data_IF_662787972919
#
_entry.id   IF_662787972919
#
_cell.length_a   1.000
_cell.length_b   1.000
_cell.length_c   1.000
_cell.angle_alpha   90.00
_cell.angle_beta   90.00
_cell.angle_gamma   90.00
#
_symmetry.space_group_name_H-M   'P 1'
#
loop_
_entity.id
_entity.type
_entity.pdbx_description
1 polymer ?
#
# COMPACT_ATOMS: atom_id res chain seq x y z
N UNK A 1 3.49 -2.36 7.57
CA UNK A 1 4.35 -3.35 6.41
C UNK A 1 5.83 -3.56 6.65
N UNK A 2 6.29 -4.57 6.87
CA UNK A 2 7.83 -4.91 6.75
C UNK A 2 8.51 -3.88 5.51
N UNK A 3 10.19 -3.42 5.18
CA UNK A 3 9.97 -3.05 4.37
C UNK A 3 10.73 -3.90 3.29
N UNK A 4 11.16 -5.49 3.48
CA UNK A 4 10.81 -6.51 2.91
C UNK A 4 9.60 -7.25 2.18
N UNK A 5 8.60 -6.96 2.45
CA UNK A 5 7.17 -7.41 2.72
C UNK A 5 6.95 -6.92 1.19
N UNK A 6 5.92 -8.18 0.65
CA UNK A 6 5.84 -7.52 -0.85
C UNK A 6 4.37 -6.89 -0.73
N UNK A 7 3.58 -5.54 -1.38
CA UNK A 7 2.50 -5.15 -1.33
C UNK A 7 1.15 -6.04 -1.23
N UNK A 8 1.40 -7.63 -2.10
CA UNK A 8 0.74 -8.21 -2.57
C UNK A 8 0.40 -8.81 -1.23
N UNK A 9 1.71 -9.77 -0.31
CA UNK A 9 1.65 -10.34 1.02
C UNK A 9 0.93 -9.60 1.62
N UNK A 10 0.64 -8.08 2.20
CA UNK A 10 0.49 -7.09 2.70
C UNK A 10 -0.75 -6.97 2.92
N UNK A 11 -1.14 -6.69 1.76
CA UNK A 11 -2.92 -6.42 1.41
C UNK A 11 -3.57 -7.57 1.49
N UNK A 12 -2.98 -9.04 1.24
CA UNK A 12 -3.86 -10.26 1.43
C UNK A 12 -3.69 -10.40 3.07
N UNK A 13 -3.13 -9.41 4.06
CA UNK A 13 -3.02 -10.31 5.31
C UNK A 13 -4.05 -9.00 5.68
N UNK A 14 -4.44 -8.01 5.44
CA UNK A 14 -4.87 -6.79 5.84
C UNK A 14 -6.61 -7.38 4.94
N UNK A 15 -6.77 -7.71 4.42
CA UNK A 15 -8.00 -8.53 3.55
C UNK A 15 -8.80 -9.60 4.75
N UNK A 16 -7.43 -10.14 5.32
CA UNK A 16 -7.18 -11.71 6.43
C UNK A 16 -8.05 -10.99 7.90
N UNK A 17 -7.35 -9.86 8.14
CA UNK A 17 -7.48 -9.24 9.33
C UNK A 17 -8.88 -8.42 9.91
N UNK A 18 -9.45 -7.71 8.09
CA UNK A 18 -10.67 -7.43 8.18
C UNK A 18 -11.88 -8.17 8.28
N UNK A 19 -11.74 -9.54 7.41
CA UNK A 19 -12.58 -10.37 7.32
C UNK A 19 -12.95 -11.23 9.19
N UNK A 20 -11.55 -11.44 9.65
CA UNK A 20 -12.06 -12.41 10.96
C UNK A 20 -12.54 -10.78 12.08
N UNK A 21 -12.17 -9.86 12.14
CA UNK A 21 -12.70 -8.39 12.60
C UNK A 21 -15.01 -8.76 12.19
N UNK A 22 -14.66 -8.73 11.31
CA UNK A 22 -16.15 -8.79 10.33
C UNK A 22 -16.47 -10.02 10.78
N UNK A 23 -16.58 -11.25 10.97
CA UNK A 23 -16.44 -12.62 11.25
C UNK A 23 -17.15 -12.83 12.98
N UNK A 24 -16.42 -11.64 13.48
CA UNK A 24 -16.47 -11.78 14.93
C UNK A 24 -18.00 -10.35 15.12
N UNK A 25 -18.49 -10.28 14.46
CA UNK A 25 -19.64 -9.05 14.54
C UNK A 25 -19.43 -7.58 14.06
N UNK A 26 -18.16 -7.49 14.46
CA UNK A 26 -17.59 -6.02 14.14
C UNK A 26 -17.94 -5.57 12.88
N UNK A 27 -17.80 -3.60 12.70
CA UNK A 27 -18.13 -3.64 11.34
C UNK A 27 -16.69 -2.32 11.24
N UNK A 28 -16.29 -2.73 9.88
CA UNK A 28 -15.13 -2.19 9.70
C UNK A 28 -15.48 -1.22 8.72
N UNK A 29 -14.97 -0.25 8.90
CA UNK A 29 -15.34 1.21 7.60
C UNK A 29 -14.20 1.08 6.81
N UNK A 30 -14.25 0.97 5.62
CA UNK A 30 -13.77 1.14 4.45
C UNK A 30 -12.03 1.99 4.33
N UNK A 31 -12.71 3.23 4.43
CA UNK A 31 -11.82 4.73 5.16
C UNK A 31 -10.88 4.32 6.44
N UNK A 32 -11.30 3.77 7.41
CA UNK A 32 -10.08 3.58 8.46
C UNK A 32 -9.31 2.07 8.10
N UNK A 33 -9.70 1.45 7.08
CA UNK A 33 -8.76 0.47 6.65
C UNK A 33 -7.60 0.71 5.62
N UNK A 34 -7.88 2.16 5.25
CA UNK A 34 -7.10 3.10 3.85
C UNK A 34 -6.08 3.35 5.19
N UNK A 35 -6.86 4.59 6.04
CA UNK A 35 -5.89 4.89 7.14
C UNK A 35 -4.55 4.55 7.43
N UNK A 36 -4.75 3.30 8.35
CA UNK A 36 -4.54 2.14 9.15
C UNK A 36 -3.21 1.63 7.84
N UNK A 37 -3.90 1.43 6.79
CA UNK A 37 -2.59 1.13 5.78
C UNK A 37 -1.73 1.93 5.40
N UNK A 38 -2.14 2.87 4.97
CA UNK A 38 -1.42 4.45 5.04
C UNK A 38 -0.28 4.73 6.05
N UNK A 39 -0.92 4.02 7.32
CA UNK A 39 0.00 4.77 8.43
C UNK A 39 1.05 3.24 8.71
N UNK A 40 0.85 2.13 8.23
CA UNK A 40 1.51 1.04 8.38
C UNK A 40 2.62 0.87 6.80
N UNK A 41 2.78 1.88 6.05
CA UNK A 41 3.53 1.55 5.18
C UNK A 41 4.66 2.34 5.62
N UNK A 42 6.18 1.45 5.25
CA UNK A 42 7.24 2.11 5.37
C UNK A 42 8.03 3.27 4.74
N UNK A 43 9.21 3.78 4.81
CA UNK A 43 8.95 5.65 4.47
C UNK A 43 9.73 4.80 3.05
N UNK A 44 9.98 3.76 2.48
CA UNK A 44 10.40 4.06 0.87
C UNK A 44 9.04 3.96 0.43
N UNK A 45 8.02 4.01 0.98
CA UNK A 45 6.66 4.36 0.35
C UNK A 45 5.74 5.59 0.88
N UNK A 46 7.02 6.80 0.88
CA UNK A 46 6.12 7.99 1.49
C UNK A 46 6.28 8.95 0.39
N UNK A 47 6.74 8.50 -0.90
CA UNK A 47 5.93 9.31 -2.00
C UNK A 47 4.32 8.90 -2.32
N UNK A 48 4.55 7.02 -2.40
CA UNK A 48 2.92 6.98 -2.57
C UNK A 48 1.92 6.83 -1.98
N UNK A 49 2.66 7.15 -0.73
CA UNK A 49 1.17 7.97 0.29
C UNK A 49 0.93 9.11 0.15
N UNK A 50 1.93 10.08 -0.30
CA UNK A 50 1.69 11.55 -0.79
C UNK A 50 0.92 11.64 -1.47
N UNK A 51 1.25 11.01 -2.74
CA UNK A 51 0.87 10.48 -4.15
C UNK A 51 -0.67 10.13 -4.13
N UNK A 52 -1.35 8.90 -3.05
CA UNK A 52 -2.73 8.77 -2.85
C UNK A 52 -2.90 9.81 -1.87
N UNK A 53 -2.79 10.40 -1.12
CA UNK A 53 -3.18 11.49 -0.26
C UNK A 53 -3.75 12.75 -1.75
N UNK A 54 -2.81 13.17 -2.51
CA UNK A 54 -2.98 14.26 -3.24
C UNK A 54 -4.10 13.91 -4.09
N UNK A 55 -4.18 12.46 -4.70
CA UNK A 55 -4.95 12.06 -6.15
C UNK A 55 -6.53 11.95 -5.47
N UNK A 56 -6.11 11.13 -4.42
CA UNK A 56 -7.82 10.81 -3.26
C UNK A 56 -8.43 12.47 -3.73
N UNK A 57 -7.87 13.25 -3.12
CA UNK A 57 -8.58 14.53 -3.00
C UNK A 57 -9.86 14.43 -1.70
N UNK A 58 -10.27 13.68 -1.31
CA UNK A 58 -10.99 13.18 -0.19
C UNK A 58 -10.82 11.20 -0.62
N UNK A 59 -9.50 11.66 1.36
CA UNK A 59 -9.20 9.93 1.69
C UNK A 59 -10.64 9.22 2.09
N UNK A 60 -11.37 9.59 2.16
CA UNK A 60 -12.68 9.06 2.96
C UNK A 60 -13.93 8.62 1.33
N UNK A 61 -13.68 8.42 0.13
CA UNK A 61 -13.65 8.22 -1.37
C UNK A 61 -13.01 7.16 -1.41
N UNK A 62 -11.44 7.13 -1.51
CA UNK A 62 -10.71 5.71 -1.85
C UNK A 62 -11.11 4.93 -1.30
N UNK A 63 -10.87 3.77 -2.07
CA UNK A 63 -11.19 2.52 -1.73
C UNK A 63 -9.83 1.72 -1.30
N UNK A 64 -9.73 0.80 -0.85
CA UNK A 64 -8.71 -0.07 -0.72
C UNK A 64 -8.19 -1.13 -1.71
N UNK A 65 -8.84 -1.04 -2.34
CA UNK A 65 -8.54 -2.04 -4.02
C UNK A 65 -7.87 -0.63 -4.66
N UNK A 66 -8.14 0.33 -4.87
CA UNK A 66 -7.65 1.62 -5.77
C UNK A 66 -6.22 2.16 -4.70
N UNK A 67 -5.90 1.89 -3.65
CA UNK A 67 -5.24 1.90 -2.48
C UNK A 67 -3.72 1.04 -3.03
N UNK A 68 -4.63 -0.46 -2.85
CA UNK A 68 -3.35 -1.18 -3.33
C UNK A 68 -2.77 -1.12 -4.87
N UNK A 69 -3.70 -0.84 -5.64
CA UNK A 69 -3.17 -0.62 -6.42
C UNK A 69 -1.96 0.49 -7.32
N UNK A 70 -2.28 1.33 -6.69
CA UNK A 70 -1.25 2.76 -6.20
C UNK A 70 0.10 2.33 -6.27
N UNK A 71 -0.40 1.56 -4.71
CA UNK A 71 1.11 0.87 -4.13
C UNK A 71 1.69 -0.35 -4.89
N UNK A 72 1.26 -0.95 -5.72
CA UNK A 72 1.60 -2.20 -6.46
C UNK A 72 2.29 -1.57 -7.65
N UNK A 73 1.84 -0.20 -7.94
CA UNK A 73 2.46 0.46 -9.48
C UNK A 73 3.51 1.41 -8.62
N UNK A 74 3.77 1.65 -7.65
CA UNK A 74 5.02 2.25 -6.71
C UNK A 74 6.10 0.99 -6.82
N UNK A 75 5.86 0.26 -5.90
CA UNK A 75 6.70 -1.10 -5.70
C UNK A 75 7.33 -1.78 -7.19
N UNK A 76 6.76 -1.47 -8.40
CA UNK A 76 7.26 -1.74 -9.51
C UNK A 76 8.11 -0.84 -9.76
N UNK A 77 7.70 -0.06 -9.61
CA UNK A 77 8.70 1.44 -10.52
C UNK A 77 9.72 1.09 -9.44
N UNK A 78 10.10 0.97 -8.52
CA UNK A 78 10.75 1.06 -7.20
C UNK A 78 11.89 0.34 -7.57
N UNK A 79 11.27 -1.27 -8.01
CA UNK A 79 12.02 -2.82 -8.27
C UNK A 79 12.98 -2.57 -9.86
N UNK A 80 11.88 -1.83 -10.62
CA UNK A 80 12.71 -1.48 -11.74
C UNK A 80 13.67 -0.09 -12.04
N UNK A 81 13.73 0.70 -11.01
CA UNK A 81 14.79 1.90 -10.97
C UNK A 81 16.00 1.27 -10.08
N UNK A 82 15.91 -0.22 -9.52
CA UNK A 82 16.88 -0.81 -8.81
C UNK A 82 17.84 -1.63 -9.61
N UNK A 83 16.79 -2.07 -10.55
CA UNK A 83 17.58 -3.11 -11.63
C UNK A 83 18.25 -2.17 -12.49
N UNK A 84 17.89 -0.95 -12.93
CA UNK A 84 18.75 0.17 -13.57
C UNK A 84 20.12 0.47 -13.31
N UNK A 85 19.82 0.74 -11.92
CA UNK A 85 21.14 1.31 -11.04
C UNK A 85 22.03 0.16 -11.12
N UNK A 86 21.82 -0.94 -10.98
CA UNK A 86 23.38 -2.20 -11.30
C UNK A 86 23.28 -2.08 -12.39
N UNK A 87 23.02 -1.81 -13.57
CA UNK A 87 23.44 -1.67 -14.60
C UNK A 87 24.35 -0.34 -15.37
N UNK A 88 24.19 0.79 -14.75
CA UNK A 88 25.01 1.46 -15.01
C UNK A 88 26.16 1.60 -13.99
N UNK A 89 26.31 0.89 -13.07
CA UNK A 89 27.67 1.13 -12.55
C UNK A 89 28.88 -0.36 -13.14
N UNK A 90 27.96 -1.05 -13.83
CA UNK A 90 28.84 -1.82 -14.53
C UNK A 90 29.73 -1.29 -15.93
N UNK A 91 29.78 -0.10 -16.02
CA UNK A 91 30.55 0.36 -17.16
C UNK A 91 31.77 1.67 -16.63
#
# INVERSE_FOLDING_TARGET
MKESELIRDFSSRVVEIVNQIRSCGDTVQENGVVEKVLRSLPSNFDHAAAAAIEESKDLPKMTRYELTELLLAHEQRINRSSNNQLVEQAF
#
